data_IF_591071598333
#
_entry.id   IF_591071598333
#
_cell.length_a   1.000
_cell.length_b   1.000
_cell.length_c   1.000
_cell.angle_alpha   90.00
_cell.angle_beta   90.00
_cell.angle_gamma   90.00
#
_symmetry.space_group_name_H-M   'P 1'
#
loop_
_entity.id
_entity.type
_entity.pdbx_description
1 polymer ?
#
# COMPACT_ATOMS: atom_id res chain seq x y z
N UNK A 1 -31.22 -31.38 -48.21
CA UNK A 1 -30.74 -30.52 -46.83
C UNK A 1 -29.94 -29.89 -47.49
N UNK A 2 -30.17 -28.43 -46.36
CA UNK A 2 -29.36 -27.05 -46.30
C UNK A 2 -28.83 -26.43 -44.89
N UNK A 3 -27.70 -27.12 -45.13
CA UNK A 3 -27.15 -26.33 -43.06
C UNK A 3 -27.26 -25.12 -43.47
N UNK A 4 -27.62 -24.53 -42.68
CA UNK A 4 -27.89 -22.91 -42.14
C UNK A 4 -26.38 -22.93 -41.12
N UNK A 5 -25.18 -22.56 -41.52
CA UNK A 5 -24.38 -22.17 -40.08
C UNK A 5 -24.61 -20.66 -39.54
N UNK A 6 -25.52 -20.85 -38.33
CA UNK A 6 -25.60 -19.85 -37.50
C UNK A 6 -24.09 -18.99 -37.03
N UNK A 7 -23.40 -18.08 -37.58
CA UNK A 7 -22.29 -17.43 -37.25
C UNK A 7 -22.78 -16.71 -36.23
N UNK A 8 -22.80 -17.36 -34.90
CA UNK A 8 -23.00 -16.52 -33.71
C UNK A 8 -22.02 -15.35 -33.88
N UNK A 9 -22.08 -14.21 -34.06
CA UNK A 9 -21.45 -12.86 -33.73
C UNK A 9 -21.54 -12.57 -31.85
N UNK A 10 -20.54 -12.89 -31.32
CA UNK A 10 -20.48 -12.27 -30.08
C UNK A 10 -19.82 -10.61 -30.22
N UNK A 11 -21.00 -9.91 -29.77
CA UNK A 11 -21.01 -8.65 -29.69
C UNK A 11 -19.67 -8.90 -28.59
N UNK A 12 -18.64 -8.29 -29.08
CA UNK A 12 -17.55 -7.43 -27.82
C UNK A 12 -18.42 -6.90 -27.62
N UNK A 13 -18.62 -6.47 -26.36
CA UNK A 13 -19.03 -5.19 -25.95
C UNK A 13 -17.71 -4.56 -25.41
N UNK A 14 -17.84 -3.10 -26.46
CA UNK A 14 -16.34 -2.80 -26.65
C UNK A 14 -16.27 -1.93 -25.40
N UNK A 15 -15.04 -1.49 -24.94
CA UNK A 15 -15.61 -0.39 -23.83
C UNK A 15 -16.10 0.85 -24.12
N UNK A 16 -16.51 1.42 -23.62
CA UNK A 16 -17.22 2.80 -23.54
C UNK A 16 -15.48 3.55 -23.44
N UNK A 17 -14.97 3.71 -22.61
CA UNK A 17 -13.49 4.25 -22.96
C UNK A 17 -12.07 3.15 -23.05
N UNK A 18 -11.52 3.74 -23.82
CA UNK A 18 -10.17 2.90 -23.90
C UNK A 18 -9.02 3.80 -24.20
N UNK A 19 -7.92 3.79 -23.87
CA UNK A 19 -6.55 4.04 -24.04
C UNK A 19 -5.47 3.28 -24.06
N UNK A 20 -4.72 2.90 -25.44
CA UNK A 20 -3.81 1.73 -25.36
C UNK A 20 -3.23 2.61 -25.52
N UNK A 21 -2.83 3.90 -25.77
CA UNK A 21 -1.54 4.72 -25.79
C UNK A 21 -1.10 4.38 -27.86
N UNK A 22 -1.13 3.80 -28.70
CA UNK A 22 -1.09 3.77 -30.32
C UNK A 22 -0.58 4.23 -30.91
N UNK A 23 -0.74 5.88 -30.39
CA UNK A 23 -0.43 6.68 -30.81
C UNK A 23 0.89 7.51 -30.68
N UNK A 24 1.39 8.18 -31.74
CA UNK A 24 3.22 8.74 -31.74
C UNK A 24 3.61 9.44 -30.24
N UNK A 25 2.83 9.61 -29.58
CA UNK A 25 3.10 10.32 -28.17
C UNK A 25 1.54 10.12 -27.51
N UNK A 26 1.76 10.18 -26.35
CA UNK A 26 0.46 10.88 -25.38
C UNK A 26 0.04 11.51 -25.47
N UNK A 27 -1.47 12.13 -25.62
CA UNK A 27 -1.98 13.24 -25.79
C UNK A 27 -2.06 13.57 -24.08
N UNK A 28 -1.26 15.19 -24.08
CA UNK A 28 -1.55 15.30 -22.99
C UNK A 28 -2.48 16.43 -22.88
N UNK A 29 -3.24 16.79 -21.57
CA UNK A 29 -4.00 17.76 -21.35
C UNK A 29 -3.58 18.62 -19.64
N UNK A 30 -3.20 19.88 -19.59
CA UNK A 30 -3.15 20.13 -17.78
C UNK A 30 -4.52 20.10 -17.44
N UNK A 31 -5.79 20.13 -17.86
CA UNK A 31 -7.08 20.27 -17.78
C UNK A 31 -7.32 18.27 -17.36
N UNK A 32 -6.82 17.84 -18.37
CA UNK A 32 -7.59 16.28 -18.24
C UNK A 32 -8.59 16.05 -19.09
N UNK A 33 -9.11 16.71 -20.07
CA UNK A 33 -10.35 16.89 -20.72
C UNK A 33 -10.49 16.14 -22.13
N UNK A 34 -8.85 16.90 -22.81
CA UNK A 34 -8.84 16.03 -23.86
C UNK A 34 -8.05 15.25 -24.44
N UNK A 35 -6.82 14.95 -23.34
CA UNK A 35 -5.71 14.26 -22.95
C UNK A 35 -5.69 13.96 -21.44
N UNK A 36 -4.19 13.18 -21.24
CA UNK A 36 -3.83 12.94 -19.80
C UNK A 36 -3.45 14.07 -19.68
N UNK A 37 -3.73 14.44 -17.82
CA UNK A 37 -3.20 15.36 -17.29
C UNK A 37 -2.13 14.42 -16.34
N UNK A 38 -1.23 14.71 -15.84
CA UNK A 38 -0.49 14.17 -15.28
C UNK A 38 0.17 15.27 -13.79
N UNK A 39 0.31 15.34 -12.63
CA UNK A 39 0.38 15.60 -11.52
C UNK A 39 1.06 15.29 -10.18
N UNK A 40 2.26 15.63 -9.99
CA UNK A 40 3.06 15.56 -8.95
C UNK A 40 2.16 15.87 -7.52
N UNK A 41 2.36 15.53 -6.46
CA UNK A 41 1.38 16.31 -5.10
C UNK A 41 1.85 15.76 -3.75
N UNK A 42 1.93 16.59 -2.88
CA UNK A 42 2.46 16.37 -1.55
C UNK A 42 4.32 16.49 -1.91
N UNK A 43 5.28 16.23 -1.08
CA UNK A 43 6.49 16.30 -0.97
C UNK A 43 7.37 17.09 -1.72
N UNK A 44 8.73 16.35 -2.91
CA UNK A 44 9.00 17.42 -3.66
C UNK A 44 9.15 16.23 -4.97
N UNK A 45 8.62 15.41 -5.10
CA UNK A 45 8.76 14.22 -6.23
C UNK A 45 8.41 15.03 -7.47
N UNK A 46 9.20 14.85 -8.34
CA UNK A 46 8.75 15.04 -9.86
C UNK A 46 8.12 14.12 -10.66
N UNK A 47 7.36 14.41 -11.79
CA UNK A 47 6.68 13.27 -12.51
C UNK A 47 6.49 13.92 -13.85
N UNK A 48 6.64 13.20 -14.94
CA UNK A 48 6.69 13.35 -16.44
C UNK A 48 5.96 11.29 -17.18
N UNK A 49 5.28 12.25 -17.82
CA UNK A 49 4.54 11.02 -18.70
C UNK A 49 4.52 11.21 -20.41
N UNK A 50 5.03 9.83 -20.58
CA UNK A 50 5.72 9.89 -21.94
C UNK A 50 5.50 9.00 -22.56
N UNK A 51 5.51 8.56 -23.87
CA UNK A 51 5.50 7.21 -24.69
C UNK A 51 6.57 6.51 -24.19
N UNK A 52 6.25 5.21 -24.00
CA UNK A 52 7.13 4.20 -23.66
C UNK A 52 7.36 3.62 -24.56
N UNK A 53 6.92 3.00 -25.49
CA UNK A 53 7.13 2.60 -26.87
C UNK A 53 6.11 2.21 -27.80
N UNK A 54 6.16 1.30 -28.49
CA UNK A 54 4.96 0.96 -29.30
C UNK A 54 3.83 0.34 -28.47
N UNK A 55 2.59 1.47 -28.32
CA UNK A 55 1.49 0.15 -27.79
C UNK A 55 1.62 0.40 -25.88
N UNK A 56 2.54 1.33 -25.49
CA UNK A 56 1.86 1.54 -23.81
C UNK A 56 2.95 3.14 -23.39
N UNK A 57 2.07 3.65 -22.34
CA UNK A 57 2.75 5.03 -21.86
C UNK A 57 3.61 4.79 -20.77
N UNK A 58 4.45 5.62 -19.97
CA UNK A 58 5.57 5.41 -19.00
C UNK A 58 5.43 6.41 -18.28
N UNK A 59 4.91 6.40 -17.26
CA UNK A 59 4.83 7.07 -16.13
C UNK A 59 6.35 7.20 -15.22
N UNK A 60 7.18 8.05 -15.61
CA UNK A 60 8.41 8.54 -14.42
C UNK A 60 8.26 8.89 -13.30
N UNK A 61 8.48 8.84 -12.60
CA UNK A 61 8.89 9.73 -10.89
C UNK A 61 10.18 10.02 -10.81
N UNK A 62 10.72 10.83 -10.47
CA UNK A 62 11.85 11.01 -9.33
C UNK A 62 11.59 11.82 -8.02
N UNK A 63 12.15 11.30 -6.86
CA UNK A 63 11.81 11.40 -6.02
C UNK A 63 13.16 11.71 -5.00
N UNK A 64 13.96 11.25 -5.84
CA UNK A 64 15.20 11.64 -5.14
C UNK A 64 15.46 13.22 -4.17
N UNK A 65 14.98 14.06 -4.83
CA UNK A 65 14.86 15.33 -4.16
C UNK A 65 13.77 15.55 -2.78
N UNK A 66 13.15 13.94 -2.51
CA UNK A 66 12.09 13.94 -1.65
C UNK A 66 12.72 13.46 0.06
N UNK A 67 12.41 13.97 1.10
CA UNK A 67 13.26 14.08 2.29
C UNK A 67 12.70 12.61 2.93
N UNK A 68 11.10 12.36 3.15
CA UNK A 68 10.43 11.65 3.99
C UNK A 68 9.55 10.45 3.12
N UNK A 69 9.30 10.35 1.69
CA UNK A 69 8.93 9.64 0.82
C UNK A 69 7.49 9.62 0.96
N UNK A 70 6.99 11.32 1.35
CA UNK A 70 5.19 11.43 1.49
C UNK A 70 5.26 11.89 0.44
N UNK A 71 4.41 11.58 -0.83
CA UNK A 71 4.44 12.48 -2.28
C UNK A 71 3.66 11.32 -3.01
N UNK A 72 2.86 11.72 -3.79
CA UNK A 72 2.25 11.32 -4.77
C UNK A 72 2.31 11.61 -6.63
N UNK A 73 1.90 10.99 -7.51
CA UNK A 73 1.93 11.00 -8.39
C UNK A 73 1.12 10.43 -9.23
N UNK A 74 0.01 11.24 -10.16
CA UNK A 74 -1.07 10.62 -10.73
C UNK A 74 -0.96 11.03 -12.34
N UNK A 75 -1.57 9.91 -12.80
CA UNK A 75 -2.29 10.20 -14.22
C UNK A 75 -3.77 10.57 -13.69
N UNK A 76 -4.51 11.73 -14.93
CA UNK A 76 -5.90 11.77 -14.83
C UNK A 76 -6.58 12.03 -16.42
N UNK A 77 -7.52 11.31 -16.43
CA UNK A 77 -8.44 11.53 -18.02
C UNK A 77 -10.08 11.56 -17.83
N UNK A 78 -10.73 12.34 -18.66
CA UNK A 78 -12.12 12.57 -18.98
C UNK A 78 -12.43 11.21 -19.18
N UNK A 79 -13.67 10.26 -18.81
CA UNK A 79 -13.50 9.01 -19.57
C UNK A 79 -15.14 9.60 -20.34
N UNK A 80 -15.80 10.12 -19.82
CA UNK A 80 -17.10 10.10 -20.04
C UNK A 80 -17.66 11.16 -20.86
N UNK A 81 -16.94 11.51 -22.47
CA UNK A 81 -17.19 12.11 -23.34
C UNK A 81 -18.33 11.50 -24.10
N UNK A 82 -18.40 9.99 -24.13
CA UNK A 82 -19.10 9.29 -25.18
C UNK A 82 -19.71 8.10 -24.33
N UNK A 83 -19.67 8.43 -23.16
CA UNK A 83 -20.50 8.07 -22.41
C UNK A 83 -21.78 7.98 -22.17
N UNK A 84 -22.82 7.03 -22.46
CA UNK A 84 -24.29 7.69 -21.89
C UNK A 84 -24.04 7.28 -20.47
N UNK A 85 -24.61 8.32 -19.73
CA UNK A 85 -24.43 8.37 -17.95
C UNK A 85 -25.74 7.98 -17.95
N UNK A 86 -26.91 7.74 -18.30
CA UNK A 86 -28.58 7.64 -18.00
C UNK A 86 -29.04 6.32 -17.24
N UNK A 87 -28.09 5.08 -17.56
CA UNK A 87 -27.78 4.10 -16.71
C UNK A 87 -27.47 4.09 -15.50
N UNK A 88 -26.80 4.94 -14.62
CA UNK A 88 -26.24 5.13 -13.94
C UNK A 88 -27.45 5.48 -12.47
N UNK A 89 -28.31 6.22 -13.04
CA UNK A 89 -29.56 6.45 -12.48
C UNK A 89 -30.40 5.07 -11.90
N UNK A 90 -30.29 4.28 -12.55
CA UNK A 90 -30.78 2.93 -12.27
C UNK A 90 -29.87 2.10 -11.53
N UNK A 91 -30.51 1.30 -10.94
CA UNK A 91 -30.14 0.21 -9.59
C UNK A 91 -28.87 -0.96 -10.78
N UNK A 92 -27.95 -1.34 -10.00
CA UNK A 92 -27.02 -2.55 -11.26
C UNK A 92 -25.94 -1.78 -11.94
N UNK A 93 -26.02 -0.76 -12.40
CA UNK A 93 -25.10 0.06 -12.86
C UNK A 93 -23.94 0.85 -12.04
N UNK A 94 -22.34 0.52 -12.34
CA UNK A 94 -20.99 0.73 -11.47
C UNK A 94 -20.48 1.38 -12.77
N UNK A 95 -19.38 1.88 -12.18
CA UNK A 95 -18.40 2.09 -13.24
C UNK A 95 -17.28 1.01 -13.16
N UNK A 96 -16.28 0.26 -13.94
CA UNK A 96 -15.47 -0.04 -13.79
C UNK A 96 -14.11 0.16 -14.36
N UNK A 97 -12.89 0.47 -13.88
CA UNK A 97 -11.59 1.06 -14.26
C UNK A 97 -10.90 -0.07 -14.13
N UNK A 98 -10.33 -0.51 -15.19
CA UNK A 98 -9.27 -1.97 -15.75
C UNK A 98 -7.61 -0.99 -16.40
N UNK A 99 -6.99 -1.58 -15.59
CA UNK A 99 -5.53 -0.88 -16.38
C UNK A 99 -4.70 -2.48 -16.80
N UNK A 100 -3.91 -2.61 -17.55
CA UNK A 100 -2.78 -3.04 -17.45
C UNK A 100 -1.51 -2.63 -17.51
N UNK A 101 -0.45 -3.23 -16.48
CA UNK A 101 0.72 -2.12 -15.83
C UNK A 101 1.80 -3.40 -15.79
N UNK A 102 3.30 -2.21 -15.64
CA UNK A 102 4.44 -3.55 -15.03
C UNK A 102 4.84 -1.83 -14.68
N UNK A 103 5.69 -3.04 -13.65
CA UNK A 103 5.96 -1.59 -12.85
C UNK A 103 7.94 -1.82 -12.41
N UNK A 104 8.76 -0.96 -12.53
CA UNK A 104 10.08 -0.95 -12.26
C UNK A 104 10.41 -1.40 -10.70
N UNK A 105 9.96 -1.19 -10.03
CA UNK A 105 10.09 -1.81 -8.51
C UNK A 105 9.52 -2.57 -8.07
N UNK A 106 9.44 -3.93 -7.62
CA UNK A 106 8.53 -4.78 -6.73
C UNK A 106 8.88 -5.29 -5.12
N UNK A 107 7.40 -5.81 -4.17
CA UNK A 107 6.84 -5.21 -4.36
C UNK A 107 6.26 -3.78 -4.38
N UNK A 108 5.50 -3.03 -5.45
CA UNK A 108 5.35 -1.60 -5.10
C UNK A 108 3.40 -1.73 -5.32
N UNK A 109 2.62 -0.89 -4.52
CA UNK A 109 1.32 -0.53 -4.95
C UNK A 109 0.93 0.74 -5.93
N UNK A 110 0.05 0.74 -6.61
CA UNK A 110 -0.44 1.68 -7.61
C UNK A 110 -1.79 1.81 -6.75
N UNK A 111 -2.38 2.53 -7.30
CA UNK A 111 -3.68 3.14 -7.04
C UNK A 111 -4.56 3.34 -8.38
N UNK A 112 -6.05 2.72 -8.44
CA UNK A 112 -7.01 3.41 -9.31
C UNK A 112 -8.24 3.85 -8.50
N UNK A 113 -9.01 5.13 -9.15
CA UNK A 113 -9.72 5.24 -9.06
C UNK A 113 -10.75 6.10 -10.13
N UNK A 114 -12.14 6.53 -9.94
CA UNK A 114 -12.84 6.48 -10.39
C UNK A 114 -13.50 7.99 -10.12
N UNK A 115 -13.51 9.23 -10.47
CA UNK A 115 -14.11 10.38 -9.92
C UNK A 115 -14.74 10.94 -10.56
N UNK A 116 -15.51 11.87 -10.17
CA UNK A 116 -16.50 13.11 -10.59
C UNK A 116 -15.81 14.75 -10.61
N UNK A 117 -16.90 15.65 -10.92
CA UNK A 117 -16.37 17.02 -10.83
C UNK A 117 -16.99 17.27 -9.24
N UNK A 118 -18.01 16.16 -8.88
CA UNK A 118 -18.74 16.78 -7.81
C UNK A 118 -17.90 15.77 -6.69
N UNK A 119 -16.93 14.30 -6.94
CA UNK A 119 -15.98 14.01 -5.74
C UNK A 119 -16.36 14.85 -4.96
N UNK A 120 -16.72 14.51 -3.58
CA UNK A 120 -15.71 15.33 -2.74
C UNK A 120 -15.06 13.85 -1.48
N UNK A 121 -15.66 13.50 -1.21
CA UNK A 121 -14.61 11.91 -0.92
C UNK A 121 -13.90 11.34 -1.75
N UNK A 122 -12.50 11.42 -1.89
CA UNK A 122 -11.31 10.92 -2.01
C UNK A 122 -11.06 9.86 -2.16
N UNK A 123 -11.42 9.08 -0.64
CA UNK A 123 -10.72 8.12 -0.39
C UNK A 123 -12.16 6.58 -0.74
N UNK A 124 -13.34 6.75 -0.78
CA UNK A 124 -14.38 5.97 -1.12
C UNK A 124 -13.91 4.77 -2.28
N UNK A 125 -13.62 5.40 -3.28
CA UNK A 125 -13.36 5.04 -4.28
C UNK A 125 -11.91 4.77 -5.01
N UNK A 126 -10.97 5.06 -3.88
CA UNK A 126 -9.30 4.64 -4.06
C UNK A 126 -8.98 3.19 -3.67
N UNK A 127 -8.72 2.30 -4.12
CA UNK A 127 -8.24 0.98 -4.94
C UNK A 127 -6.69 0.83 -4.51
N UNK A 128 -5.72 0.13 -3.87
CA UNK A 128 -4.42 -0.08 -3.71
C UNK A 128 -4.43 -1.25 -4.72
N UNK A 129 -3.61 -1.71 -5.32
CA UNK A 129 -2.84 -2.94 -5.79
C UNK A 129 -1.28 -3.35 -5.92
N UNK A 130 -1.49 -4.28 -5.01
CA UNK A 130 0.06 -4.87 -4.83
C UNK A 130 0.69 -5.67 -5.93
N UNK A 131 1.59 -4.92 -6.94
CA UNK A 131 2.45 -5.56 -7.92
C UNK A 131 3.79 -6.38 -7.71
N UNK A 132 3.61 -7.41 -7.55
CA UNK A 132 4.12 -8.54 -7.13
C UNK A 132 5.77 -8.56 -7.47
N UNK A 133 6.20 -8.23 -8.74
CA UNK A 133 6.86 -8.49 -9.67
C UNK A 133 7.73 -7.35 -10.63
N UNK A 134 8.68 -7.22 -11.65
CA UNK A 134 8.48 -5.91 -12.49
C UNK A 134 8.74 -6.89 -13.83
N UNK A 135 8.28 -7.87 -14.06
CA UNK A 135 8.80 -8.54 -15.34
C UNK A 135 7.62 -8.78 -16.64
N UNK A 136 6.65 -8.94 -15.40
CA UNK A 136 5.22 -9.12 -16.41
C UNK A 136 4.44 -8.15 -16.15
N UNK A 137 3.54 -7.83 -17.16
CA UNK A 137 2.33 -6.80 -17.48
C UNK A 137 1.13 -7.56 -16.46
N UNK A 138 0.81 -6.80 -15.69
CA UNK A 138 -0.62 -7.11 -14.68
C UNK A 138 -1.66 -6.54 -15.07
N UNK A 139 -2.93 -7.28 -14.70
CA UNK A 139 -4.03 -6.35 -14.92
C UNK A 139 -4.82 -6.28 -13.64
N UNK A 140 -5.32 -4.95 -13.57
CA UNK A 140 -5.77 -4.25 -12.81
C UNK A 140 -6.96 -3.80 -12.89
N UNK A 141 -8.29 -3.90 -11.97
CA UNK A 141 -9.50 -3.46 -11.81
C UNK A 141 -10.15 -3.13 -10.71
N UNK A 142 -11.01 -2.19 -10.50
CA UNK A 142 -11.95 -1.80 -9.32
C UNK A 142 -13.60 -1.79 -9.92
N UNK A 143 -14.17 -1.83 -9.80
CA UNK A 143 -15.84 -2.10 -9.86
C UNK A 143 -16.39 -0.98 -8.95
N UNK A 144 -16.62 0.22 -8.76
CA UNK A 144 -17.09 1.15 -7.72
C UNK A 144 -18.54 0.73 -7.23
N UNK A 145 -18.81 0.80 -5.98
CA UNK A 145 -20.35 1.00 -5.02
C UNK A 145 -21.09 1.80 -4.93
N UNK A 146 -22.23 1.99 -5.43
CA UNK A 146 -23.32 3.40 -4.80
C UNK A 146 -22.41 4.38 -5.62
N UNK A 147 -21.75 4.68 -6.77
CA UNK A 147 -21.34 6.02 -7.40
C UNK A 147 -22.16 6.90 -8.19
N UNK A 148 -22.99 8.06 -7.23
CA UNK A 148 -23.70 9.04 -7.72
C UNK A 148 -23.18 9.75 -9.02
N UNK A 149 -22.83 8.93 -10.30
CA UNK A 149 -22.74 9.80 -11.40
C UNK A 149 -24.13 9.93 -11.65
N UNK A 150 -24.20 11.22 -12.21
CA UNK A 150 -25.62 11.50 -12.92
C UNK A 150 -25.57 12.10 -14.91
N UNK A 151 -26.76 12.17 -15.61
CA UNK A 151 -26.27 12.57 -16.69
C UNK A 151 -25.92 13.92 -16.78
N UNK A 152 -25.02 14.48 -17.26
CA UNK A 152 -23.91 15.67 -17.89
C UNK A 152 -22.63 15.99 -16.49
N UNK A 153 -22.78 14.58 -15.68
CA UNK A 153 -21.53 14.45 -14.79
C UNK A 153 -19.96 14.61 -15.84
N UNK A 154 -18.91 14.97 -15.74
CA UNK A 154 -17.60 14.53 -16.05
C UNK A 154 -17.32 13.58 -15.03
N UNK A 155 -16.49 12.02 -15.75
CA UNK A 155 -16.62 11.32 -15.39
C UNK A 155 -14.59 11.35 -15.42
N UNK A 156 -13.97 11.08 -14.35
CA UNK A 156 -12.39 10.94 -14.26
C UNK A 156 -11.96 9.33 -14.08
N UNK A 157 -10.99 8.93 -15.23
CA UNK A 157 -10.35 7.85 -14.49
C UNK A 157 -9.18 7.85 -14.41
N UNK A 158 -8.46 7.72 -12.96
CA UNK A 158 -7.28 8.03 -12.21
C UNK A 158 -6.53 6.81 -12.02
N UNK A 159 -4.79 7.04 -12.68
CA UNK A 159 -3.91 6.02 -11.76
C UNK A 159 -2.78 6.65 -11.05
N UNK A 160 -2.64 5.92 -9.92
CA UNK A 160 -1.38 6.85 -9.10
C UNK A 160 -0.40 6.01 -8.28
N UNK A 161 0.94 6.30 -8.37
CA UNK A 161 1.90 6.00 -7.57
C UNK A 161 1.65 6.86 -6.32
N UNK A 162 1.94 6.13 -4.90
CA UNK A 162 1.85 6.84 -3.44
C UNK A 162 3.19 6.28 -2.54
N UNK A 163 4.04 7.17 -2.28
CA UNK A 163 5.17 6.99 -1.14
C UNK A 163 5.87 5.76 -1.81
N UNK A 164 5.94 5.43 -2.97
CA UNK A 164 7.36 4.44 -3.23
C UNK A 164 8.64 4.64 -2.84
N UNK A 165 8.99 5.67 -2.19
CA UNK A 165 10.46 5.83 -1.42
C UNK A 165 10.86 7.16 -1.86
N UNK A 166 11.99 7.45 -2.18
CA UNK A 166 13.18 7.98 -2.69
C UNK A 166 14.12 7.67 -3.39
N UNK A 167 13.71 7.13 -4.65
CA UNK A 167 14.56 6.50 -5.94
C UNK A 167 13.95 7.32 -7.23
N UNK A 168 14.06 6.43 -8.29
CA UNK A 168 13.41 6.57 -9.20
C UNK A 168 12.39 5.59 -9.98
N UNK A 169 11.14 6.10 -10.28
CA UNK A 169 10.28 4.76 -10.31
C UNK A 169 9.62 5.24 -11.69
N UNK A 170 9.55 3.99 -12.42
CA UNK A 170 8.13 3.85 -13.77
C UNK A 170 7.18 3.02 -13.54
N UNK A 171 6.37 3.06 -14.19
CA UNK A 171 5.02 2.43 -14.44
C UNK A 171 5.03 2.84 -16.03
N UNK A 172 4.99 1.45 -16.45
CA UNK A 172 4.68 0.94 -17.84
C UNK A 172 2.97 0.79 -17.63
N UNK A 173 1.98 1.58 -18.79
CA UNK A 173 0.69 1.03 -18.65
C UNK A 173 0.18 0.96 -19.80
N UNK A 174 -0.35 -0.27 -20.70
CA UNK A 174 -0.33 -0.86 -21.68
C UNK A 174 -1.85 -0.24 -22.61
N UNK A 175 -2.81 0.02 -20.87
CA UNK A 175 -4.06 0.40 -21.51
C UNK A 175 -4.65 1.42 -20.40
N UNK A 176 -5.57 2.01 -20.40
CA UNK A 176 -6.88 2.02 -18.72
C UNK A 176 -8.20 2.01 -19.84
N UNK A 177 -8.96 1.20 -19.03
CA UNK A 177 -10.49 0.97 -19.76
C UNK A 177 -11.30 1.85 -18.76
N UNK A 178 -12.16 2.20 -18.91
CA UNK A 178 -13.25 2.37 -18.16
C UNK A 178 -14.65 2.05 -18.48
N UNK A 179 -15.74 1.27 -18.29
CA UNK A 179 -17.08 1.20 -18.91
C UNK A 179 -18.16 0.96 -17.86
N UNK A 180 -19.06 1.24 -18.21
CA UNK A 180 -19.93 1.43 -17.23
C UNK A 180 -20.67 0.01 -17.33
N UNK A 181 -21.08 -1.08 -16.26
CA UNK A 181 -21.18 -2.27 -15.80
C UNK A 181 -22.64 -3.21 -15.40
N UNK A 182 -23.19 -3.81 -15.76
CA UNK A 182 -23.29 -4.42 -14.40
C UNK A 182 -22.76 -5.26 -13.23
N UNK A 183 -22.51 -5.45 -12.30
CA UNK A 183 -21.31 -5.91 -11.63
C UNK A 183 -22.15 -7.41 -11.59
N UNK A 184 -23.38 -7.81 -11.72
CA UNK A 184 -23.90 -8.98 -11.07
C UNK A 184 -23.53 -10.15 -12.59
N UNK A 185 -23.04 -9.44 -13.38
CA UNK A 185 -22.58 -9.89 -14.75
C UNK A 185 -21.27 -9.57 -15.70
N UNK A 186 -20.70 -8.08 -14.67
CA UNK A 186 -19.14 -8.15 -15.12
C UNK A 186 -18.02 -9.16 -14.81
N UNK A 187 -18.44 -10.05 -13.81
CA UNK A 187 -17.47 -10.60 -13.90
C UNK A 187 -16.67 -10.17 -12.34
N UNK A 188 -15.94 -11.14 -11.20
CA UNK A 188 -14.89 -9.92 -10.72
C UNK A 188 -13.79 -9.74 -11.15
N UNK A 189 -13.52 -8.43 -10.05
CA UNK A 189 -12.36 -7.73 -9.96
C UNK A 189 -10.87 -8.58 -10.41
N UNK A 190 -10.00 -7.71 -11.08
CA UNK A 190 -8.56 -8.14 -11.43
C UNK A 190 -8.08 -7.79 -10.50
N UNK A 191 -6.70 -8.70 -10.06
CA UNK A 191 -5.52 -8.03 -8.82
C UNK A 191 -6.52 -8.11 -7.32
N UNK A 192 -5.90 -8.33 -6.58
CA UNK A 192 -6.33 -7.79 -5.14
C UNK A 192 -6.49 -6.44 -4.64
N UNK A 193 -7.89 -6.23 -5.22
CA UNK A 193 -8.17 -4.56 -4.72
C UNK A 193 -8.17 -4.49 -2.47
N UNK A 194 -6.73 -3.40 -2.85
CA UNK A 194 -7.05 -2.73 -1.06
C UNK A 194 -7.21 -1.52 -1.00
N UNK A 195 -8.49 -1.46 0.05
CA UNK A 195 -9.05 0.25 0.92
C UNK A 195 -7.64 1.01 0.78
N UNK A 196 -7.63 2.15 0.55
CA UNK A 196 -6.53 2.98 0.89
C UNK A 196 -6.20 3.21 2.57
N UNK A 197 -8.17 3.28 3.21
CA UNK A 197 -7.81 2.92 4.87
C UNK A 197 -8.85 1.72 5.30
N UNK A 198 -8.03 0.98 4.94
CA UNK A 198 -8.66 -0.35 5.60
C UNK A 198 -9.35 -0.18 6.80
N UNK A 199 -10.55 -1.07 7.01
CA UNK A 199 -10.67 -0.15 8.54
C UNK A 199 -10.00 -1.17 9.75
N UNK A 200 -10.27 -0.85 10.75
CA UNK A 200 -9.71 -1.61 11.89
C UNK A 200 -10.71 -2.74 12.28
N UNK A 201 -10.42 -4.05 12.20
CA UNK A 201 -11.06 -4.97 12.89
C UNK A 201 -10.57 -5.40 14.29
N UNK A 202 -11.44 -5.96 15.25
CA UNK A 202 -11.18 -6.25 16.52
C UNK A 202 -10.53 -7.79 16.24
N UNK A 203 -9.59 -7.71 16.97
CA UNK A 203 -8.64 -8.83 17.59
C UNK A 203 -9.58 -9.77 17.67
N UNK A 204 -10.43 -10.18 18.28
CA UNK A 204 -11.54 -11.08 18.82
C UNK A 204 -12.11 -11.51 17.64
N UNK A 205 -11.91 -10.89 16.33
CA UNK A 205 -12.36 -11.83 14.77
C UNK A 205 -11.07 -12.51 14.48
N UNK A 206 -10.04 -12.67 14.80
CA UNK A 206 -9.13 -13.67 14.64
C UNK A 206 -9.14 -14.98 15.28
N UNK A 207 -8.86 -15.83 14.73
CA UNK A 207 -8.34 -17.14 15.03
C UNK A 207 -7.15 -17.74 15.02
N UNK A 208 -6.19 -16.98 15.00
CA UNK A 208 -4.60 -17.05 14.90
C UNK A 208 -4.31 -15.73 15.90
N UNK A 209 -3.32 -15.96 16.97
CA UNK A 209 -2.56 -14.40 17.86
C UNK A 209 -1.90 -15.56 18.32
N UNK A 210 -0.56 -14.61 17.02
CA UNK A 210 1.49 -15.12 16.91
C UNK A 210 1.76 -13.80 18.10
N UNK A 211 2.59 -14.29 19.26
CA UNK A 211 3.45 -12.98 20.11
C UNK A 211 4.69 -13.15 18.99
N UNK A 212 5.48 -11.76 18.64
CA UNK A 212 6.40 -11.61 18.19
C UNK A 212 7.38 -12.93 18.79
N UNK A 213 8.60 -13.04 18.33
CA UNK A 213 9.32 -14.29 17.89
C UNK A 213 10.72 -13.31 18.29
N UNK A 214 11.21 -12.22 17.29
CA UNK A 214 12.39 -11.23 18.14
C UNK A 214 11.89 -9.83 17.69
N UNK A 215 12.44 -8.95 18.38
CA UNK A 215 12.10 -7.80 18.13
C UNK A 215 13.62 -6.72 19.07
N UNK A 216 13.48 -6.08 17.95
CA UNK A 216 14.80 -5.57 18.54
C UNK A 216 15.41 -3.41 17.82
N UNK A 217 15.35 -3.06 18.17
CA UNK A 217 15.64 -1.67 17.46
C UNK A 217 17.02 -1.79 16.40
N UNK A 218 16.96 -1.06 15.53
CA UNK A 218 17.80 -0.86 14.48
C UNK A 218 18.45 0.85 14.47
N UNK A 219 19.68 0.94 14.87
CA UNK A 219 20.18 3.12 14.90
C UNK A 219 20.55 3.27 13.92
N UNK A 220 20.14 4.19 13.29
CA UNK A 220 20.28 4.89 11.54
C UNK A 220 22.09 5.52 11.87
N UNK A 221 22.51 5.74 13.02
CA UNK A 221 23.50 6.49 13.60
C UNK A 221 24.58 5.52 14.16
N UNK A 222 24.31 4.96 14.84
CA UNK A 222 25.51 3.68 15.57
C UNK A 222 24.94 2.39 14.98
N UNK A 223 25.27 2.11 13.59
CA UNK A 223 24.98 0.97 12.72
C UNK A 223 25.52 -0.15 13.61
N UNK A 224 26.73 -0.56 14.37
CA UNK A 224 27.65 -1.44 14.88
C UNK A 224 27.02 -1.84 16.26
N UNK A 225 25.92 -1.05 16.79
CA UNK A 225 25.50 -1.03 18.11
C UNK A 225 24.41 -2.30 18.43
N UNK A 226 24.70 -3.05 18.88
CA UNK A 226 22.98 -4.07 19.12
C UNK A 226 22.30 -2.97 20.74
N UNK A 227 20.89 -2.66 20.31
CA UNK A 227 20.08 -2.09 21.05
C UNK A 227 18.89 -2.84 21.68
N UNK A 228 19.40 -3.69 21.66
CA UNK A 228 18.43 -4.64 22.17
C UNK A 228 17.91 -4.36 23.85
N UNK A 229 18.95 -3.95 24.60
CA UNK A 229 18.67 -3.55 25.96
C UNK A 229 18.60 -1.70 26.17
N UNK A 230 17.87 -1.48 25.25
CA UNK A 230 17.61 0.14 25.35
C UNK A 230 16.06 0.08 26.30
N UNK A 231 16.35 1.14 27.10
CA UNK A 231 15.46 0.65 28.26
C UNK A 231 15.33 2.39 28.78
N UNK A 232 14.58 2.18 29.65
CA UNK A 232 13.92 3.52 30.81
C UNK A 232 13.80 3.01 32.18
N UNK A 233 14.18 3.88 33.06
CA UNK A 233 14.09 3.38 34.52
C UNK A 233 12.87 4.15 34.67
N UNK A 234 12.15 3.48 35.08
CA UNK A 234 10.42 3.77 35.83
C UNK A 234 10.48 3.02 37.11
N UNK A 235 9.88 4.87 37.86
CA UNK A 235 10.05 4.22 39.90
C UNK A 235 9.12 2.89 40.18
N UNK A 236 8.25 2.76 39.33
CA UNK A 236 6.76 2.03 39.94
C UNK A 236 7.73 0.36 39.35
N UNK A 237 8.23 -0.04 38.50
CA UNK A 237 8.10 -1.25 37.69
C UNK A 237 9.91 -1.23 37.49
N UNK A 238 10.98 -0.83 37.77
CA UNK A 238 12.37 -0.68 37.39
C UNK A 238 12.72 -0.19 35.77
N UNK A 239 13.59 -1.02 35.53
CA UNK A 239 14.08 -1.16 33.97
C UNK A 239 13.14 -1.73 33.31
N UNK A 240 12.55 -1.24 32.53
CA UNK A 240 11.66 -1.69 30.96
C UNK A 240 12.48 -1.33 29.66
N UNK A 241 12.40 -1.90 29.16
CA UNK A 241 13.00 -2.16 27.78
C UNK A 241 11.65 -1.98 26.80
N UNK A 242 12.13 -1.13 25.75
CA UNK A 242 11.31 -0.67 24.97
C UNK A 242 11.79 -0.65 23.39
N UNK A 243 11.20 -0.73 22.36
CA UNK A 243 10.98 -0.46 21.27
C UNK A 243 10.86 1.42 20.50
N UNK A 244 11.54 1.78 20.75
CA UNK A 244 11.53 3.58 20.34
C UNK A 244 11.82 3.12 19.03
N UNK A 245 10.89 4.29 18.33
CA UNK A 245 10.58 4.72 17.11
C UNK A 245 10.62 6.32 16.57
N UNK A 246 11.79 6.63 16.45
CA UNK A 246 12.23 8.16 16.36
C UNK A 246 12.89 8.38 14.87
N UNK A 247 14.00 9.28 14.57
CA UNK A 247 14.19 9.63 13.06
C UNK A 247 15.44 8.59 13.00
N UNK A 248 16.20 7.90 14.07
CA UNK A 248 17.40 7.75 13.90
C UNK A 248 16.97 5.83 14.38
N UNK A 249 15.90 5.77 14.98
CA UNK A 249 15.61 4.32 15.85
C UNK A 249 14.20 3.84 14.93
N UNK A 250 15.01 2.36 14.47
CA UNK A 250 13.59 2.14 13.69
C UNK A 250 13.48 0.57 14.84
N UNK A 251 12.14 0.65 15.20
CA UNK A 251 11.79 -1.07 15.49
C UNK A 251 11.85 -2.13 14.45
N UNK A 252 12.36 -3.26 15.06
CA UNK A 252 12.26 -4.30 13.81
C UNK A 252 11.34 -5.43 14.78
N UNK A 253 10.48 -6.05 14.03
CA UNK A 253 9.66 -7.05 14.35
C UNK A 253 9.84 -8.49 13.62
N UNK A 254 10.23 -9.91 14.18
CA UNK A 254 10.02 -11.16 13.41
C UNK A 254 9.01 -12.28 14.25
N UNK A 255 8.53 -13.05 12.99
CA UNK A 255 7.98 -14.19 13.53
C UNK A 255 7.98 -15.32 13.17
N UNK A 256 7.94 -16.25 14.07
CA UNK A 256 7.62 -17.65 13.51
C UNK A 256 6.54 -18.12 12.88
N UNK A 257 6.38 -18.26 11.70
CA UNK A 257 5.10 -18.55 11.21
C UNK A 257 5.07 -19.78 10.42
N UNK A 258 6.23 -20.73 11.05
CA UNK A 258 6.71 -22.14 10.38
C UNK A 258 5.34 -23.14 10.73
N UNK A 259 4.69 -22.86 11.25
CA UNK A 259 3.00 -23.66 11.83
C UNK A 259 2.08 -23.40 10.50
N UNK A 260 2.36 -22.21 9.63
CA UNK A 260 1.09 -22.05 8.98
C UNK A 260 1.86 -22.31 7.30
N UNK A 261 2.85 -22.45 6.99
CA UNK A 261 3.74 -22.83 5.92
C UNK A 261 2.47 -24.05 4.88
N UNK A 262 2.57 -23.12 3.37
CA UNK A 262 1.84 -23.64 2.57
C UNK A 262 0.02 -22.99 2.88
N UNK A 263 -0.20 -22.72 4.05
CA UNK A 263 -1.26 -22.06 3.94
C UNK A 263 -1.98 -21.14 3.45
N UNK A 264 -3.28 -20.80 3.03
CA UNK A 264 -3.54 -19.40 2.83
C UNK A 264 -4.05 -18.81 3.73
N UNK A 265 -4.11 -17.10 3.71
CA UNK A 265 -4.45 -16.31 4.59
C UNK A 265 -5.72 -15.86 4.06
N UNK A 266 -6.52 -15.81 4.84
CA UNK A 266 -8.21 -15.80 4.39
C UNK A 266 -8.33 -14.45 3.91
N UNK A 267 -7.93 -13.14 4.50
CA UNK A 267 -8.53 -11.89 4.39
C UNK A 267 -7.32 -10.95 5.29
N UNK A 268 -7.18 -9.86 5.30
CA UNK A 268 -6.51 -8.74 6.42
C UNK A 268 -6.42 -9.19 7.39
N UNK A 269 -5.17 -8.80 8.03
CA UNK A 269 -5.04 -9.17 9.65
C UNK A 269 -4.63 -7.71 10.57
N UNK A 270 -4.20 -8.04 11.53
CA UNK A 270 -3.81 -6.78 12.64
C UNK A 270 -2.31 -7.16 13.29
N UNK A 271 -1.71 -6.14 13.24
CA UNK A 271 -0.46 -6.15 14.05
C UNK A 271 -0.91 -5.48 15.50
N UNK A 272 -0.48 -5.84 16.38
CA UNK A 272 -1.32 -5.19 17.98
C UNK A 272 0.17 -4.48 18.60
N UNK A 273 0.46 -3.12 18.38
CA UNK A 273 1.57 -3.04 19.41
C UNK A 273 0.97 -2.57 21.07
N UNK A 274 1.78 -2.04 21.81
CA UNK A 274 1.83 -1.58 23.44
C UNK A 274 2.34 -0.95 23.14
N UNK A 275 1.70 0.59 23.98
CA UNK A 275 2.30 1.82 23.64
C UNK A 275 3.14 2.11 25.36
N UNK A 276 4.03 2.71 25.46
CA UNK A 276 4.71 2.97 26.53
C UNK A 276 4.28 4.40 26.52
N UNK A 277 5.01 5.00 25.76
CA UNK A 277 5.02 6.58 25.32
C UNK A 277 4.84 7.22 24.06
N UNK A 278 4.05 8.28 23.83
CA UNK A 278 4.51 8.88 22.62
C UNK A 278 4.44 10.61 23.20
N UNK A 279 5.46 11.28 22.19
CA UNK A 279 6.35 12.23 22.23
C UNK A 279 5.43 13.12 20.64
N UNK A 280 4.75 13.82 20.05
CA UNK A 280 4.88 14.45 18.81
C UNK A 280 4.08 16.11 18.95
N UNK A 281 5.05 16.51 18.04
CA UNK A 281 4.43 17.91 17.48
C UNK A 281 2.72 18.56 17.65
N UNK A 282 2.60 19.19 18.64
CA UNK A 282 0.92 19.78 18.75
C UNK A 282 0.50 20.24 17.51
N UNK A 283 0.89 21.29 16.71
CA UNK A 283 0.92 21.93 15.97
C UNK A 283 0.96 20.79 14.25
N UNK A 284 -0.67 20.71 13.47
CA UNK A 284 -0.77 19.68 12.64
C UNK A 284 0.37 20.42 11.34
N UNK A 285 0.98 19.40 11.21
CA UNK A 285 1.88 18.86 9.84
C UNK A 285 1.33 17.65 9.41
N UNK A 286 1.20 17.83 7.55
CA UNK A 286 0.41 16.79 7.18
C UNK A 286 1.24 15.47 7.46
N UNK A 287 0.78 14.69 7.47
CA UNK A 287 1.30 13.15 8.10
C UNK A 287 2.51 12.88 8.99
N UNK A 288 2.91 14.00 9.96
CA UNK A 288 3.61 14.07 10.87
C UNK A 288 3.23 13.54 12.34
N UNK A 289 3.68 12.50 13.10
CA UNK A 289 3.06 12.21 14.32
C UNK A 289 2.45 11.11 14.06
N UNK A 290 2.56 10.00 13.22
CA UNK A 290 2.55 8.93 13.10
C UNK A 290 3.71 8.09 12.68
N UNK A 291 3.62 7.10 12.68
CA UNK A 291 4.61 6.20 12.36
C UNK A 291 4.26 5.06 11.43
N UNK A 292 5.18 5.00 10.28
CA UNK A 292 5.20 3.77 9.03
C UNK A 292 5.88 2.91 9.33
N UNK A 293 4.34 2.11 9.17
CA UNK A 293 5.22 0.49 8.95
C UNK A 293 5.36 -0.55 7.70
N UNK A 294 6.48 -1.14 7.40
CA UNK A 294 6.94 -1.09 6.23
C UNK A 294 7.73 -2.85 5.95
N UNK A 295 7.43 -3.68 5.07
CA UNK A 295 7.86 -4.90 5.19
C UNK A 295 9.20 -5.13 5.32
N UNK A 296 9.94 -6.02 5.65
CA UNK A 296 11.95 -6.36 5.75
C UNK A 296 11.36 -7.21 4.65
N UNK A 297 12.15 -6.97 3.45
CA UNK A 297 12.18 -7.68 1.84
C UNK A 297 13.99 -8.46 2.29
N UNK A 298 14.40 -8.08 2.65
CA UNK A 298 16.30 -8.28 2.48
C UNK A 298 16.59 -8.38 3.80
N UNK A 299 18.12 -8.27 3.63
CA UNK A 299 18.97 -8.29 4.87
C UNK A 299 19.12 -9.92 5.23
N UNK A 300 19.86 -10.07 6.94
CA UNK A 300 19.44 -11.44 7.34
C UNK A 300 17.82 -11.54 7.67
N UNK A 301 17.82 -12.88 7.22
CA UNK A 301 16.54 -13.09 7.48
C UNK A 301 16.23 -13.79 8.99
N UNK A 302 17.54 -14.24 9.35
CA UNK A 302 17.56 -15.23 10.72
C UNK A 302 18.11 -14.51 12.03
N UNK A 303 18.13 -12.96 11.87
CA UNK A 303 18.45 -12.14 13.01
C UNK A 303 17.57 -12.67 14.59
N UNK A 304 19.19 -12.28 15.71
CA UNK A 304 18.68 -12.37 17.02
C UNK A 304 18.68 -11.44 17.49
N UNK A 305 17.63 -11.11 18.29
CA UNK A 305 17.59 -9.61 19.62
C UNK A 305 19.07 -9.31 20.03
N UNK A 306 19.83 -10.57 20.45
CA UNK A 306 20.71 -10.26 21.49
C UNK A 306 22.29 -10.09 21.00
N UNK A 307 22.09 -10.33 19.66
CA UNK A 307 22.99 -9.89 19.04
C UNK A 307 22.96 -8.73 17.68
N UNK A 308 21.61 -8.32 16.42
CA UNK A 308 21.70 -7.71 15.69
C UNK A 308 21.90 -6.44 15.92
N UNK A 309 22.41 -5.90 15.10
CA UNK A 309 22.74 -4.05 14.84
C UNK A 309 22.47 -3.60 13.49
N UNK A 310 22.39 -2.84 13.21
CA UNK A 310 21.89 -2.35 12.01
C UNK A 310 22.79 -2.94 10.94
N UNK A 311 24.48 -2.73 10.83
CA UNK A 311 24.76 -3.40 9.80
C UNK A 311 24.53 -4.84 9.69
N UNK A 312 24.48 -5.55 10.70
CA UNK A 312 24.25 -7.12 10.52
C UNK A 312 23.04 -7.59 9.71
N UNK A 313 21.84 -6.77 10.65
CA UNK A 313 20.75 -7.05 9.85
C UNK A 313 20.49 -6.76 8.35
N UNK A 314 21.32 -5.44 8.21
CA UNK A 314 21.46 -5.03 6.29
C UNK A 314 22.25 -5.87 5.71
N UNK A 315 23.11 -6.46 6.38
CA UNK A 315 24.29 -7.17 5.42
C UNK A 315 25.52 -5.82 4.94
N UNK A 316 25.00 -5.08 5.47
CA UNK A 316 25.63 -3.53 4.99
C UNK A 316 25.35 -3.43 3.65
N UNK A 317 23.74 -4.04 3.17
CA UNK A 317 23.47 -3.23 2.03
C UNK A 317 22.82 -2.43 2.45
N UNK A 318 21.79 -1.07 1.59
CA UNK A 318 21.45 0.42 2.10
C UNK A 318 19.99 -0.29 2.63
N UNK A 319 19.67 0.90 2.95
CA UNK A 319 18.41 0.60 3.77
C UNK A 319 17.08 0.06 2.78
N UNK A 320 17.40 0.79 1.43
CA UNK A 320 16.16 1.20 1.01
C UNK A 320 16.31 -0.53 0.05
N UNK A 321 17.28 -1.63 0.36
CA UNK A 321 17.60 -2.64 -0.40
C UNK A 321 16.91 -3.43 0.44
N UNK A 322 16.84 -3.19 2.01
CA UNK A 322 16.25 -4.29 3.22
C UNK A 322 15.29 -3.84 3.53
N UNK A 323 14.61 -2.57 3.98
CA UNK A 323 13.37 -2.02 3.89
C UNK A 323 11.87 -1.73 2.69
N UNK A 324 11.01 -2.28 2.10
CA UNK A 324 10.34 -1.75 1.54
C UNK A 324 10.08 -0.11 2.13
N UNK A 325 10.51 0.60 0.99
CA UNK A 325 10.37 1.78 1.00
C UNK A 325 8.55 2.64 0.75
N UNK A 326 7.72 1.99 0.18
CA UNK A 326 6.56 1.98 0.39
C UNK A 326 5.87 1.35 1.82
N UNK A 327 5.26 2.43 2.43
CA UNK A 327 4.27 1.91 3.39
C UNK A 327 3.46 0.61 3.71
N UNK A 328 3.29 -0.04 4.26
CA UNK A 328 2.06 -0.94 4.05
C UNK A 328 0.97 -0.05 4.82
N UNK A 329 1.46 0.63 5.95
CA UNK A 329 0.24 1.47 6.45
C UNK A 329 0.66 2.71 7.21
N UNK A 330 0.25 4.24 7.15
CA UNK A 330 1.03 5.13 8.31
C UNK A 330 -0.13 5.40 9.08
N UNK A 331 0.08 5.32 10.53
CA UNK A 331 -0.92 5.50 11.47
C UNK A 331 -0.81 6.19 12.94
N UNK A 332 -1.64 6.81 13.16
CA UNK A 332 -1.35 7.20 14.61
C UNK A 332 -1.14 6.10 15.75
N UNK A 333 0.01 6.69 16.69
CA UNK A 333 0.10 5.97 17.59
C UNK A 333 -1.32 5.96 18.67
N UNK A 334 -1.59 5.36 19.11
CA UNK A 334 -2.67 5.34 20.78
C UNK A 334 -1.77 5.72 21.85
N UNK A 335 -2.25 6.88 22.46
CA UNK A 335 -1.27 7.17 23.38
C UNK A 335 -2.36 6.72 24.31
N UNK A 336 -0.89 6.71 25.95
CA UNK A 336 -0.87 6.33 26.53
C UNK A 336 -0.30 4.84 27.39
N UNK A 337 0.36 5.11 28.47
CA UNK A 337 0.63 3.76 29.27
C UNK A 337 0.24 2.32 28.73
N UNK A 338 0.56 1.16 28.21
CA UNK A 338 -0.19 0.01 27.92
C UNK A 338 -1.49 0.29 27.14
N UNK A 339 -1.89 1.10 26.34
CA UNK A 339 -2.68 1.86 25.53
C UNK A 339 -2.49 0.53 23.85
N UNK A 340 -2.82 0.50 23.22
CA UNK A 340 -3.28 -0.47 22.05
C UNK A 340 -3.60 0.19 20.75
N UNK A 341 -2.11 -0.12 19.71
CA UNK A 341 -2.29 0.52 18.71
C UNK A 341 -2.71 -0.47 17.35
N UNK A 342 -3.76 -0.46 16.78
CA UNK A 342 -4.01 -1.91 15.95
C UNK A 342 -3.98 -1.16 14.74
N UNK A 343 -2.96 -1.84 13.82
CA UNK A 343 -2.68 -1.66 12.21
C UNK A 343 -2.77 -2.69 11.59
N UNK A 344 -3.88 -2.69 9.81
CA UNK A 344 -4.47 -3.57 9.48
C UNK A 344 -3.42 -3.92 8.76
N UNK A 345 -3.12 -5.30 8.50
CA UNK A 345 -2.00 -5.80 7.67
C UNK A 345 -2.41 -6.26 5.97
N UNK A 346 -2.37 -6.21 5.11
CA UNK A 346 -3.01 -6.38 3.66
C UNK A 346 -3.06 -8.12 3.72
N UNK A 347 -3.91 -8.75 3.46
CA UNK A 347 -3.47 -10.17 2.97
C UNK A 347 -2.25 -10.45 2.15
N UNK A 348 -1.64 -9.97 1.00
CA UNK A 348 -0.91 -9.92 0.45
C UNK A 348 0.72 -10.19 1.37
N UNK A 349 0.76 -8.94 2.20
CA UNK A 349 1.76 -8.82 3.24
C UNK A 349 1.64 -10.26 4.37
N UNK A 350 0.80 -10.45 4.28
CA UNK A 350 0.19 -11.55 5.58
C UNK A 350 0.95 -13.10 4.66
N UNK A 351 0.54 -13.06 3.70
CA UNK A 351 0.77 -14.31 2.65
C UNK A 351 2.25 -14.13 2.58
N UNK A 352 2.93 -12.87 2.40
CA UNK A 352 4.38 -13.20 2.36
C UNK A 352 5.43 -13.29 3.15
N UNK A 353 4.51 -12.78 4.77
CA UNK A 353 5.11 -13.55 5.78
C UNK A 353 4.90 -14.68 6.24
N UNK A 354 3.98 -15.75 5.63
CA UNK A 354 3.55 -17.11 5.80
C UNK A 354 4.40 -17.59 4.78
N UNK A 355 4.76 -17.20 3.89
CA UNK A 355 5.58 -17.65 2.60
C UNK A 355 6.75 -17.38 2.64
N UNK A 356 7.15 -16.66 3.81
CA UNK A 356 9.24 -16.24 4.12
C UNK A 356 9.75 -15.47 2.86
N UNK A 357 8.38 -14.69 2.11
CA UNK A 357 9.29 -13.59 1.16
C UNK A 357 9.22 -12.36 1.76
N UNK A 358 8.70 -12.31 2.84
CA UNK A 358 8.98 -10.96 3.73
C UNK A 358 9.96 -11.51 5.36
N UNK A 359 10.43 -10.95 5.66
CA UNK A 359 11.59 -11.70 6.76
C UNK A 359 10.87 -10.75 8.10
N UNK A 360 9.73 -9.88 8.14
CA UNK A 360 9.32 -9.63 9.39
C UNK A 360 8.72 -7.99 8.88
N UNK A 361 7.97 -6.92 10.25
CA UNK A 361 7.76 -5.73 9.57
C UNK A 361 8.79 -4.83 10.66
N UNK A 362 9.19 -3.58 9.96
CA UNK A 362 9.87 -2.25 10.43
C UNK A 362 9.10 -1.30 10.50
N UNK A 363 8.76 -0.56 11.63
CA UNK A 363 8.32 0.77 12.08
C UNK A 363 9.22 1.76 12.28
N UNK A 364 9.11 2.61 11.85
CA UNK A 364 9.88 4.14 11.84
C UNK A 364 8.91 4.88 11.95
N UNK A 365 9.26 6.28 12.32
CA UNK A 365 9.11 7.52 12.26
C UNK A 365 8.55 8.49 11.16
N UNK A 366 7.52 9.16 11.39
CA UNK A 366 7.13 9.60 10.35
C UNK A 366 6.72 11.28 10.18
N UNK A 367 8.02 11.43 10.36
CA UNK A 367 8.43 13.14 10.41
C UNK A 367 8.04 13.62 12.29
N UNK A 368 7.66 14.34 13.21
CA UNK A 368 8.20 14.80 14.55
C UNK A 368 7.24 13.75 15.21
N UNK A 369 8.23 12.74 15.55
CA UNK A 369 7.28 11.40 16.78
C UNK A 369 8.45 10.78 17.45
N UNK A 370 8.30 10.98 18.27
CA UNK A 370 9.38 9.86 19.24
C UNK A 370 7.82 9.09 20.04
N UNK A 371 7.92 7.59 19.55
CA UNK A 371 7.11 6.16 20.41
C UNK A 371 7.74 5.44 20.83
N UNK A 372 7.71 5.50 22.04
CA UNK A 372 8.13 3.76 22.54
C UNK A 372 7.03 2.87 22.98
N UNK A 373 7.19 1.60 22.28
CA UNK A 373 6.56 0.74 22.61
C UNK A 373 7.32 -0.48 23.69
N UNK A 374 6.52 -1.15 24.45
CA UNK A 374 7.04 -2.05 24.89
C UNK A 374 7.70 -3.20 24.31
N UNK A 375 8.90 -4.01 24.46
CA UNK A 375 9.57 -4.52 24.22
C UNK A 375 9.23 -6.36 24.56
N UNK A 376 9.31 -7.18 23.94
CA UNK A 376 9.10 -8.82 23.95
C UNK A 376 9.49 -9.12 25.42
N UNK A 377 10.50 -8.73 26.06
CA UNK A 377 10.95 -8.92 27.32
C UNK A 377 9.85 -9.13 28.83
N UNK A 378 8.90 -7.94 28.41
CA UNK A 378 8.60 -6.91 29.39
C UNK A 378 7.47 -7.91 30.34
N UNK A 379 7.29 -8.13 31.53
CA UNK A 379 6.40 -9.02 32.04
C UNK A 379 5.93 -10.56 31.67
N UNK A 380 6.87 -11.10 31.07
CA UNK A 380 6.34 -12.44 30.27
C UNK A 380 6.26 -12.58 29.11
N UNK A 381 6.36 -11.33 28.57
CA UNK A 381 5.52 -11.33 26.97
C UNK A 381 4.30 -10.96 26.82
N UNK A 382 3.49 -10.25 27.98
CA UNK A 382 2.16 -9.73 28.26
C UNK A 382 2.15 -8.70 27.29
N UNK A 383 3.10 -7.66 26.96
CA UNK A 383 2.93 -6.40 26.18
C UNK A 383 3.56 -6.71 24.75
N UNK A 384 4.06 -7.66 24.83
CA UNK A 384 4.72 -7.77 23.31
C UNK A 384 3.73 -7.64 21.89
N UNK A 385 4.50 -7.37 20.69
CA UNK A 385 3.94 -7.31 19.56
C UNK A 385 3.08 -8.80 19.41
N UNK A 386 2.15 -8.32 18.80
CA UNK A 386 1.28 -9.34 18.13
C UNK A 386 0.67 -9.46 16.92
N UNK A 387 0.85 -10.25 16.15
CA UNK A 387 0.36 -10.38 14.50
C UNK A 387 -1.03 -11.51 14.84
N UNK A 388 -2.40 -10.45 14.41
CA UNK A 388 -3.38 -11.36 14.71
C UNK A 388 -3.75 -11.92 13.21
N UNK A 389 -4.75 -12.88 12.79
CA UNK A 389 -5.02 -13.19 11.19
C UNK A 389 -5.91 -14.68 11.27
N UNK A 390 -6.46 -14.48 10.28
CA UNK A 390 -7.44 -15.67 10.02
C UNK A 390 -6.74 -16.77 8.96
N UNK A 391 -6.48 -17.95 8.48
CA UNK A 391 -6.22 -19.05 7.37
C UNK A 391 -7.49 -19.19 7.08
N UNK A 392 -7.24 -19.81 5.45
CA UNK A 392 -8.45 -19.96 4.85
C UNK A 392 -8.70 -21.63 5.11
N UNK A 393 -9.48 -21.95 5.38
CA UNK A 393 -10.42 -23.14 5.33
C UNK A 393 -10.08 -24.53 5.04
#
# INVERSE_FOLDING_TARGET
MASSVLLLSAALAQAQFIDNFDGPSVQLDPEGLNGWLFRPGDGTATMDLRQGGDGYASIFVDATTDRRGIWWALIERKVSDHMDLSPMQKPGHQFRIEARIRVSHASRRVNLQVATQRSTDYDANLMEYDIADTTNWHVISMTTHEFDARPGDTVFGHMALMDWGLEKYRVDVDYIKVDIVDPATAGPDKGDPIPYHPPVASPTNFSEHVDVAQDSIIDLVDTDINENDWSVEDKARGKINLLSVDESHHAILRWNLSRFAGKKVADHGLLELTTYSVQRKAGYVKDFGLIRVVEILGGDSEWEQNNVTTDSFCHYEPLNRVLNTQMIIDWPVSPGDGAKTYLTISKTVLQRLIDGKTHGIAIKALGAIDASFYSMENQYGKYSARLHFNVAK
#
